data_IF_051448848845
#
_entry.id   IF_051448848845
#
_cell.length_a   1.000
_cell.length_b   1.000
_cell.length_c   1.000
_cell.angle_alpha   90.00
_cell.angle_beta   90.00
_cell.angle_gamma   90.00
#
_symmetry.space_group_name_H-M   'P 1'
#
loop_
_entity.id
_entity.type
_entity.pdbx_description
1 polymer ?
#
# COMPACT_ATOMS: atom_id res chain seq x y z
N UNK A 1 5.14 -8.47 18.16
CA UNK A 1 3.92 -8.29 16.60
C UNK A 1 4.83 -7.71 15.69
N UNK A 2 4.96 -8.74 14.73
CA UNK A 2 5.64 -8.50 13.72
C UNK A 2 4.59 -7.92 12.28
N UNK A 3 5.00 -6.71 11.94
CA UNK A 3 4.46 -5.65 10.93
C UNK A 3 4.80 -5.72 9.55
N UNK A 4 4.66 -5.95 8.86
CA UNK A 4 5.41 -5.92 7.28
C UNK A 4 4.46 -5.26 6.62
N UNK A 5 5.62 -4.09 6.10
CA UNK A 5 4.43 -3.24 4.64
C UNK A 5 5.27 -3.65 3.31
N UNK A 6 4.18 -3.91 2.82
CA UNK A 6 4.51 -4.31 0.83
C UNK A 6 3.95 -3.30 0.00
N UNK A 7 4.47 -3.08 -0.94
CA UNK A 7 4.48 -2.20 -1.65
C UNK A 7 5.01 -1.72 -3.08
N UNK A 8 5.19 -0.59 -3.37
CA UNK A 8 5.91 -0.35 -4.61
C UNK A 8 6.55 1.22 -4.07
N UNK A 9 6.56 2.01 -5.34
CA UNK A 9 7.04 3.71 -4.43
C UNK A 9 6.51 4.11 -3.25
N UNK A 10 5.51 4.40 -3.50
CA UNK A 10 5.11 5.13 -1.99
C UNK A 10 5.01 4.04 -0.74
N UNK A 11 5.43 2.77 -0.63
CA UNK A 11 5.74 1.92 0.12
C UNK A 11 7.24 1.86 0.62
N UNK A 12 7.91 1.90 -0.71
CA UNK A 12 9.94 1.96 -0.27
C UNK A 12 9.99 3.58 -0.04
N UNK A 13 9.82 4.53 -0.26
CA UNK A 13 9.86 5.76 -0.27
C UNK A 13 11.51 6.32 0.26
N UNK A 14 12.01 5.42 -0.55
CA UNK A 14 13.64 5.81 -0.06
C UNK A 14 14.29 4.82 1.15
N UNK A 15 13.76 3.95 1.94
CA UNK A 15 14.28 3.23 2.36
C UNK A 15 16.09 2.28 2.06
N UNK A 16 16.76 2.29 2.89
CA UNK A 16 17.72 1.27 3.02
C UNK A 16 17.11 -0.21 2.47
N UNK A 17 17.52 -0.76 1.44
CA UNK A 17 17.20 -1.62 1.19
C UNK A 17 18.15 -3.07 1.91
N UNK A 18 18.99 -2.51 2.38
CA UNK A 18 19.72 -3.78 2.72
C UNK A 18 19.58 -4.01 4.52
N UNK A 19 18.71 -3.09 5.03
CA UNK A 19 17.90 -3.00 6.17
C UNK A 19 16.76 -2.94 6.11
N UNK A 20 15.92 -4.03 6.37
CA UNK A 20 14.80 -4.30 6.53
C UNK A 20 13.90 -3.34 7.49
N UNK A 21 14.24 -3.08 8.74
CA UNK A 21 13.95 -2.24 9.57
C UNK A 21 13.95 -0.32 9.49
N UNK A 22 14.50 -0.23 7.98
CA UNK A 22 14.62 1.15 7.61
C UNK A 22 13.16 1.15 7.29
N UNK A 23 12.21 2.30 7.83
CA UNK A 23 10.53 2.40 7.33
C UNK A 23 11.21 3.62 6.07
N UNK A 24 11.57 4.01 5.71
CA UNK A 24 12.32 5.27 4.22
C UNK A 24 11.67 6.22 4.85
N UNK A 25 11.17 7.43 3.93
CA UNK A 25 10.52 8.43 4.38
C UNK A 25 9.10 8.63 3.90
N UNK A 26 8.08 8.10 3.77
CA UNK A 26 6.83 7.93 3.54
C UNK A 26 5.95 7.10 4.30
N UNK A 27 4.93 6.96 4.16
CA UNK A 27 3.54 6.56 4.98
C UNK A 27 4.32 5.47 6.43
N UNK A 28 5.13 4.08 6.14
CA UNK A 28 5.51 3.39 7.00
C UNK A 28 6.29 4.02 8.31
N UNK A 29 7.22 5.16 7.91
CA UNK A 29 7.22 5.97 9.10
C UNK A 29 6.69 6.23 10.41
N UNK A 30 5.75 6.86 9.28
CA UNK A 30 4.65 8.21 10.19
C UNK A 30 3.55 6.57 10.92
N UNK A 31 2.93 5.74 10.12
CA UNK A 31 2.36 4.52 10.81
C UNK A 31 2.87 3.66 12.01
N UNK A 32 4.29 3.66 11.66
CA UNK A 32 5.50 3.43 13.36
C UNK A 32 5.30 4.18 14.38
N UNK A 33 5.40 5.49 13.76
CA UNK A 33 5.34 6.64 14.76
C UNK A 33 3.90 6.58 15.50
N UNK A 34 2.61 6.99 14.69
CA UNK A 34 1.41 6.88 15.06
C UNK A 34 0.83 5.09 16.37
N UNK A 35 1.17 3.68 15.51
CA UNK A 35 1.39 2.81 15.89
C UNK A 35 2.03 2.83 17.55
N UNK A 36 3.19 3.52 17.81
CA UNK A 36 4.18 3.29 19.05
C UNK A 36 3.37 4.50 20.09
N UNK A 37 2.52 5.10 19.64
CA UNK A 37 1.90 6.08 20.23
C UNK A 37 0.75 6.09 20.89
N UNK A 38 -0.04 5.16 20.02
CA UNK A 38 -1.11 4.51 20.84
C UNK A 38 -0.80 3.13 21.57
N UNK A 39 0.64 2.28 21.20
CA UNK A 39 0.63 0.88 22.06
C UNK A 39 1.75 1.30 22.83
N UNK A 40 2.48 2.22 23.85
CA UNK A 40 3.68 2.55 23.96
C UNK A 40 4.35 1.13 24.73
N UNK A 41 3.46 0.17 25.56
CA UNK A 41 4.26 -0.48 26.17
C UNK A 41 4.20 -2.18 25.26
N UNK A 42 3.51 -2.13 24.09
CA UNK A 42 3.25 -3.02 23.25
C UNK A 42 5.19 -3.32 22.47
N UNK A 43 5.43 -5.01 22.32
CA UNK A 43 6.55 -4.77 21.70
C UNK A 43 6.30 -5.39 19.88
N UNK A 44 6.76 -3.92 19.19
CA UNK A 44 6.88 -4.52 17.92
C UNK A 44 7.90 -4.19 16.77
N UNK A 45 7.92 -5.50 15.88
CA UNK A 45 8.65 -5.82 15.06
C UNK A 45 8.53 -4.72 13.82
N UNK A 46 8.90 -3.92 13.14
CA UNK A 46 8.40 -3.10 11.48
C UNK A 46 9.35 -3.68 10.63
N UNK A 47 8.83 -4.05 9.82
CA UNK A 47 9.50 -4.23 8.21
C UNK A 47 8.82 -3.45 7.43
N UNK A 48 9.64 -3.10 6.27
CA UNK A 48 9.28 -2.22 4.92
C UNK A 48 9.79 -2.96 4.10
N UNK A 49 9.26 -3.39 2.85
CA UNK A 49 9.79 -4.53 1.87
C UNK A 49 9.28 -3.66 0.84
N UNK A 50 8.85 -2.59 0.65
CA UNK A 50 8.56 -1.81 -0.75
C UNK A 50 9.55 -1.69 -1.75
N UNK A 51 9.41 -1.61 -2.56
CA UNK A 51 10.05 -1.59 -4.23
C UNK A 51 9.35 -0.94 -5.61
N UNK A 52 10.14 0.39 -5.30
CA UNK A 52 9.87 1.59 -6.54
C UNK A 52 9.67 0.55 -7.51
N UNK A 53 8.39 0.77 -8.66
CA UNK A 53 8.03 1.02 -9.93
C UNK A 53 7.68 -0.40 -10.02
N UNK A 54 7.70 -1.36 -8.66
CA UNK A 54 7.08 -2.61 -8.61
C UNK A 54 5.34 -2.63 -9.08
N UNK A 55 4.87 -4.06 -9.90
CA UNK A 55 3.75 -4.08 -10.46
C UNK A 55 3.43 -4.98 -9.33
N UNK A 56 2.02 -5.69 -9.93
CA UNK A 56 1.30 -6.45 -9.15
C UNK A 56 2.19 -8.34 -9.91
N UNK A 57 2.73 -8.06 -10.77
CA UNK A 57 3.15 -9.11 -10.64
C UNK A 57 4.94 -9.74 -10.45
N UNK A 58 5.13 -8.65 -10.26
CA UNK A 58 6.71 -8.27 -9.66
C UNK A 58 6.84 -8.44 -8.07
N UNK A 59 5.71 -8.16 -7.57
CA UNK A 59 5.16 -7.97 -5.94
C UNK A 59 4.99 -9.99 -5.60
N UNK A 60 4.62 -10.70 -6.62
CA UNK A 60 3.77 -12.08 -6.66
C UNK A 60 5.29 -12.73 -6.78
N UNK A 61 6.22 -12.59 -7.55
CA UNK A 61 7.82 -12.92 -8.18
C UNK A 61 8.35 -12.76 -6.66
N UNK A 62 8.12 -11.83 -5.87
CA UNK A 62 8.97 -11.75 -4.77
C UNK A 62 8.12 -12.01 -3.57
N UNK A 63 6.69 -12.59 -3.85
CA UNK A 63 6.36 -12.76 -2.48
C UNK A 63 6.66 -13.72 -1.23
N UNK A 64 6.71 -14.99 -1.71
CA UNK A 64 7.61 -15.99 -0.56
C UNK A 64 9.05 -15.30 -0.30
N UNK A 65 9.87 -15.06 -0.38
CA UNK A 65 10.83 -14.65 0.07
C UNK A 65 10.43 -13.28 1.13
N UNK A 66 9.59 -12.31 0.58
CA UNK A 66 9.40 -11.31 1.28
C UNK A 66 8.21 -11.24 2.24
N UNK A 67 7.24 -11.80 2.04
CA UNK A 67 6.22 -12.36 3.13
C UNK A 67 5.85 -13.70 3.59
N UNK A 68 6.27 -15.14 2.77
CA UNK A 68 6.06 -16.32 3.35
C UNK A 68 7.12 -16.72 4.27
N UNK A 69 8.69 -16.65 3.86
CA UNK A 69 9.61 -16.86 4.90
C UNK A 69 9.51 -15.83 6.60
N UNK A 70 8.99 -14.61 6.23
CA UNK A 70 9.35 -13.89 7.44
C UNK A 70 7.72 -13.98 8.33
N UNK A 71 6.64 -14.83 7.72
CA UNK A 71 5.25 -15.13 8.44
C UNK A 71 4.77 -13.90 9.37
N UNK A 72 4.78 -12.49 9.03
CA UNK A 72 4.16 -11.46 9.99
C UNK A 72 2.67 -11.85 10.54
N UNK A 73 2.80 -10.83 11.56
CA UNK A 73 1.78 -11.28 12.19
C UNK A 73 0.44 -10.36 11.01
N UNK A 74 0.77 -9.18 10.88
CA UNK A 74 -0.30 -8.15 9.70
C UNK A 74 0.97 -8.10 8.85
N UNK A 75 0.39 -7.99 7.54
CA UNK A 75 1.04 -7.72 6.30
C UNK A 75 0.17 -6.44 5.55
N UNK A 76 0.62 -5.29 5.39
CA UNK A 76 0.06 -4.23 4.34
C UNK A 76 0.17 -4.87 3.05
N UNK A 77 -0.71 -4.12 2.18
CA UNK A 77 0.08 -4.07 0.80
C UNK A 77 -1.04 -2.51 -0.29
N UNK A 78 -0.17 -1.79 -0.40
CA UNK A 78 -0.59 -0.99 -1.70
C UNK A 78 0.43 -1.11 -2.85
N UNK A 79 -0.23 -1.57 -3.58
CA UNK A 79 0.23 -1.57 -4.97
C UNK A 79 -1.07 -1.47 -5.69
N UNK A 80 -0.81 -1.30 -6.99
CA UNK A 80 -1.55 -1.16 -8.56
C UNK A 80 -1.30 0.09 -9.35
N UNK A 81 -0.85 0.40 -8.68
CA UNK A 81 -1.06 1.92 -9.25
C UNK A 81 -0.36 2.15 -10.69
N UNK A 82 1.38 1.01 -10.49
CA UNK A 82 2.12 0.94 -11.37
C UNK A 82 1.61 0.02 -12.32
N UNK A 83 0.52 -0.64 -12.18
CA UNK A 83 0.34 -1.42 -13.32
C UNK A 83 -0.53 -0.66 -14.10
N UNK A 84 -1.42 0.18 -14.31
CA UNK A 84 -1.87 1.24 -14.97
C UNK A 84 -1.01 2.05 -15.70
N UNK A 85 0.07 2.78 -14.79
CA UNK A 85 0.90 3.93 -15.25
C UNK A 85 1.81 3.29 -16.02
N UNK A 86 2.51 1.99 -16.07
CA UNK A 86 3.31 1.84 -16.86
C UNK A 86 2.84 1.57 -18.45
N UNK A 87 1.47 1.14 -18.48
CA UNK A 87 0.60 0.97 -19.93
C UNK A 87 1.17 2.43 -20.73
N UNK A 88 1.47 3.47 -19.95
CA UNK A 88 1.98 4.62 -20.80
C UNK A 88 3.54 4.92 -21.24
N UNK A 89 3.95 5.88 -21.79
CA UNK A 89 5.59 6.45 -22.30
C UNK A 89 5.91 5.22 -22.74
N UNK A 90 7.09 5.66 -23.24
CA UNK A 90 8.09 4.69 -23.75
C UNK A 90 8.61 3.74 -22.73
N UNK A 91 8.79 2.17 -23.16
CA UNK A 91 8.88 1.21 -22.26
C UNK A 91 7.31 0.38 -22.01
N UNK A 92 6.12 0.92 -22.77
CA UNK A 92 5.14 0.39 -22.19
C UNK A 92 4.99 -1.91 -21.83
N UNK A 93 4.65 -1.36 -20.79
CA UNK A 93 3.95 -3.04 -19.82
C UNK A 93 2.70 -2.68 -20.08
N UNK A 94 2.07 -3.75 -20.85
CA UNK A 94 0.67 -3.50 -21.05
C UNK A 94 -0.16 -4.74 -19.84
N UNK A 95 -0.30 -4.38 -18.61
CA UNK A 95 -0.92 -4.93 -17.68
C UNK A 95 -2.38 -4.70 -18.16
N UNK A 96 -3.14 -5.81 -18.79
CA UNK A 96 -4.52 -5.37 -18.77
C UNK A 96 -5.45 -5.86 -17.27
N UNK A 97 -6.45 -5.39 -17.20
CA UNK A 97 -7.21 -5.60 -15.95
C UNK A 97 -7.81 -7.32 -15.56
N UNK A 98 -7.56 -7.96 -17.01
CA UNK A 98 -7.70 -9.35 -16.10
C UNK A 98 -6.42 -9.91 -15.44
N UNK A 99 -5.43 -9.37 -16.07
CA UNK A 99 -3.88 -10.03 -15.83
C UNK A 99 -3.48 -9.63 -14.57
N UNK A 100 -4.35 -7.66 -14.47
CA UNK A 100 -4.30 -7.35 -12.58
C UNK A 100 -5.17 -8.02 -11.85
N UNK A 101 -6.13 -8.49 -11.91
CA UNK A 101 -7.02 -9.49 -10.89
C UNK A 101 -6.36 -10.15 -10.88
N UNK A 102 -6.50 -11.55 -12.01
CA UNK A 102 -5.31 -12.46 -11.55
C UNK A 102 -4.09 -12.38 -10.49
N UNK A 103 -3.52 -11.72 -10.77
CA UNK A 103 -2.03 -10.98 -9.77
C UNK A 103 -2.19 -10.92 -8.87
N UNK A 104 -3.62 -10.12 -8.35
CA UNK A 104 -3.49 -9.57 -7.14
C UNK A 104 -4.23 -10.66 -6.14
N UNK A 105 -4.84 -11.35 -6.92
CA UNK A 105 -5.53 -12.15 -6.58
C UNK A 105 -4.58 -13.36 -5.89
N UNK A 106 -3.77 -13.41 -7.11
CA UNK A 106 -2.64 -14.62 -6.63
C UNK A 106 -1.80 -14.38 -5.56
N UNK A 107 -1.64 -12.75 -5.34
CA UNK A 107 -0.79 -12.56 -4.10
C UNK A 107 -2.08 -12.67 -2.68
N UNK A 108 -2.83 -12.62 -2.85
CA UNK A 108 -4.12 -12.35 -1.74
C UNK A 108 -4.50 -13.72 -1.01
N UNK A 109 -4.86 -14.65 -2.07
CA UNK A 109 -4.89 -15.98 -1.65
C UNK A 109 -3.53 -17.20 -1.48
N UNK A 110 -2.27 -16.54 -2.08
CA UNK A 110 -0.74 -17.03 -1.32
C UNK A 110 -0.64 -16.82 -0.02
N UNK A 111 -0.93 -15.71 0.56
CA UNK A 111 -1.05 -15.21 1.89
C UNK A 111 -2.09 -15.88 2.56
N UNK A 112 -3.14 -15.92 2.03
CA UNK A 112 -4.37 -16.42 3.16
C UNK A 112 -3.70 -18.26 3.21
N UNK A 113 -3.27 -18.40 2.65
CA UNK A 113 -2.95 -20.25 2.32
C UNK A 113 -1.35 -20.59 3.33
N UNK A 114 -0.81 -19.67 3.46
CA UNK A 114 0.54 -20.27 3.51
C UNK A 114 1.24 -18.99 4.70
N UNK A 115 0.53 -18.18 4.97
CA UNK A 115 0.91 -17.51 6.55
C UNK A 115 -0.45 -17.24 7.29
N UNK A 116 -0.15 -17.13 8.73
CA UNK A 116 -1.53 -16.78 9.60
C UNK A 116 -1.75 -15.26 9.63
N UNK A 117 -1.39 -14.66 8.60
CA UNK A 117 -1.15 -12.90 8.61
C UNK A 117 -2.38 -12.51 8.45
N UNK A 118 -2.48 -11.05 9.22
CA UNK A 118 -3.89 -10.27 9.13
C UNK A 118 -3.34 -9.57 7.69
N UNK A 119 -4.46 -9.19 6.62
CA UNK A 119 -4.36 -8.90 5.25
C UNK A 119 -4.94 -7.49 5.46
N UNK A 120 -4.39 -6.79 5.63
CA UNK A 120 -4.70 -5.03 4.62
C UNK A 120 -4.69 -5.04 3.50
N UNK A 121 -5.46 -4.40 2.76
CA UNK A 121 -5.40 -3.97 1.17
C UNK A 121 -5.54 -2.30 1.25
N UNK A 122 -4.86 -1.78 1.17
CA UNK A 122 -4.41 -0.44 0.61
C UNK A 122 -5.07 -0.06 -0.47
N UNK A 123 -6.08 0.36 -0.85
CA UNK A 123 -6.39 0.76 -2.46
C UNK A 123 -5.52 2.26 -3.28
N UNK A 124 -5.23 1.71 -4.03
CA UNK A 124 -4.35 2.77 -4.89
C UNK A 124 -4.77 3.93 -4.84
N UNK A 125 -4.19 4.84 -5.43
CA UNK A 125 -4.60 6.56 -5.80
C UNK A 125 -4.11 7.29 -6.29
N UNK A 126 -4.61 8.38 -7.04
CA UNK A 126 -4.18 9.26 -7.70
C UNK A 126 -4.82 10.58 -7.77
N UNK A 127 -4.27 11.42 -7.02
CA UNK A 127 -4.39 12.65 -6.68
C UNK A 127 -4.24 13.73 -8.06
N UNK A 128 -5.42 14.76 -8.41
CA UNK A 128 -5.54 15.71 -9.11
C UNK A 128 -4.13 16.19 -9.87
N UNK A 129 -4.02 15.85 -11.09
CA UNK A 129 -2.22 16.24 -11.82
C UNK A 129 -2.49 16.25 -13.34
N UNK A 130 -2.34 17.19 -13.88
CA UNK A 130 -3.05 17.55 -14.81
C UNK A 130 -2.43 16.58 -16.16
N UNK A 131 -0.85 16.14 -15.98
CA UNK A 131 -0.05 15.25 -16.88
C UNK A 131 -0.73 13.73 -16.80
N UNK A 132 -1.66 13.47 -15.89
CA UNK A 132 -1.63 12.18 -15.59
C UNK A 132 -3.23 11.42 -16.18
N UNK A 133 -4.30 12.16 -17.25
CA UNK A 133 -5.82 11.60 -16.69
C UNK A 133 -5.84 10.37 -17.93
N UNK A 134 -4.96 10.25 -18.55
CA UNK A 134 -4.94 8.36 -18.52
C UNK A 134 -4.96 7.28 -17.88
N UNK A 135 -3.89 7.79 -17.03
CA UNK A 135 -3.85 6.79 -15.69
C UNK A 135 -5.08 7.08 -14.57
N UNK A 136 -5.67 7.79 -14.38
CA UNK A 136 -7.05 8.52 -13.98
C UNK A 136 -8.15 7.99 -14.37
N UNK A 137 -8.16 7.73 -15.40
CA UNK A 137 -9.15 6.82 -16.45
C UNK A 137 -9.22 5.25 -16.06
N UNK A 138 -7.91 4.94 -16.31
CA UNK A 138 -7.67 3.21 -16.23
C UNK A 138 -7.76 2.98 -14.58
N UNK A 139 -7.02 4.12 -13.62
CA UNK A 139 -7.12 3.57 -12.01
C UNK A 139 -8.62 3.46 -11.88
N UNK A 140 -9.83 4.11 -12.37
CA UNK A 140 -11.18 3.92 -12.34
C UNK A 140 -11.94 2.32 -12.49
N UNK A 141 -11.33 1.50 -13.49
CA UNK A 141 -11.73 0.13 -13.83
C UNK A 141 -10.43 -0.78 -13.18
N UNK A 142 -9.32 -0.11 -12.28
CA UNK A 142 -8.53 -1.48 -11.51
C UNK A 142 -9.01 -1.48 -9.64
N UNK A 143 -10.06 0.08 -9.56
CA UNK A 143 -10.07 0.06 -8.11
C UNK A 143 -11.12 -1.05 -7.48
N UNK A 144 -11.93 -0.86 -8.32
CA UNK A 144 -13.12 -2.29 -8.20
C UNK A 144 -13.16 -3.62 -7.88
N UNK A 145 -11.67 -4.11 -8.78
CA UNK A 145 -11.16 -5.11 -8.76
C UNK A 145 -10.24 -4.98 -7.20
N UNK A 146 -9.70 -3.96 -6.92
CA UNK A 146 -8.97 -4.11 -5.68
C UNK A 146 -9.98 -4.31 -4.54
N UNK A 147 -10.67 -3.80 -4.14
CA UNK A 147 -12.31 -3.59 -3.53
C UNK A 147 -13.28 -4.82 -3.62
N UNK A 148 -13.06 -5.24 -4.29
CA UNK A 148 -13.80 -6.95 -4.64
C UNK A 148 -12.86 -7.61 -4.30
N UNK A 149 -11.43 -7.89 -4.26
CA UNK A 149 -10.30 -8.64 -3.91
C UNK A 149 -10.15 -8.07 -2.36
N UNK A 150 -10.45 -7.15 -2.12
CA UNK A 150 -10.15 -6.97 -0.16
C UNK A 150 -11.37 -7.64 0.18
N UNK A 151 -12.49 -7.55 -0.29
CA UNK A 151 -13.86 -7.80 0.48
C UNK A 151 -13.53 -9.64 0.60
N UNK A 152 -13.15 -9.90 -0.95
CA UNK A 152 -12.43 -11.30 -0.45
C UNK A 152 -11.49 -12.18 0.52
N UNK A 153 -10.80 -11.29 0.26
CA UNK A 153 -8.99 -11.74 1.05
C UNK A 153 -8.59 -11.07 2.31
N UNK A 154 -9.45 -9.69 2.31
CA UNK A 154 -8.78 -8.85 3.56
C UNK A 154 -9.26 -8.95 5.33
N UNK A 155 -8.42 -8.58 5.63
CA UNK A 155 -9.13 -8.22 7.34
C UNK A 155 -9.19 -6.80 7.47
N UNK A 156 -8.90 -6.16 6.55
CA UNK A 156 -8.95 -4.36 6.79
C UNK A 156 -8.91 -4.43 5.04
N UNK A 157 -9.69 -3.38 5.17
CA UNK A 157 -9.36 -2.37 3.69
C UNK A 157 -9.39 -1.22 3.93
N UNK A 158 -8.45 -0.25 3.67
CA UNK A 158 -8.57 0.87 3.44
C UNK A 158 -8.67 1.61 2.18
N UNK A 159 -9.96 2.35 1.77
CA UNK A 159 -10.07 3.12 0.95
C UNK A 159 -9.54 4.22 0.23
N UNK A 160 -8.01 3.96 0.48
CA UNK A 160 -7.40 5.46 0.40
C UNK A 160 -7.82 6.54 -0.39
N UNK A 161 -8.45 6.04 -1.80
CA UNK A 161 -9.08 6.79 -2.96
C UNK A 161 -10.02 7.88 -2.09
N UNK A 162 -11.08 7.11 -1.77
CA UNK A 162 -12.31 8.20 -1.20
C UNK A 162 -11.32 8.54 -0.36
N UNK A 163 -10.75 8.40 0.46
CA UNK A 163 -9.86 9.08 1.96
C UNK A 163 -9.32 10.17 1.73
N UNK A 164 -8.76 10.37 0.59
CA UNK A 164 -8.15 11.75 0.31
C UNK A 164 -9.51 12.36 -0.77
N UNK A 165 -9.94 11.69 -1.28
CA UNK A 165 -11.14 12.81 -1.89
C UNK A 165 -12.22 13.33 -0.28
N UNK A 166 -11.90 12.72 0.64
CA UNK A 166 -12.80 13.29 1.72
C UNK A 166 -11.88 14.10 2.13
N UNK A 167 -10.83 14.17 2.45
CA UNK A 167 -9.70 15.04 2.76
C UNK A 167 -9.47 16.14 1.77
N UNK A 168 -9.46 16.32 0.24
CA UNK A 168 -9.77 17.59 -0.37
C UNK A 168 -10.74 18.36 -0.45
N UNK A 169 -11.94 17.55 0.29
CA UNK A 169 -13.45 18.85 0.98
C UNK A 169 -12.87 19.91 1.82
N UNK A 170 -11.74 19.47 2.87
CA UNK A 170 -10.95 20.31 3.97
C UNK A 170 -9.85 20.88 3.01
N UNK A 171 -8.72 20.32 2.70
CA UNK A 171 -7.61 20.90 1.90
C UNK A 171 -7.77 20.75 0.36
N UNK A 172 -8.51 21.08 -0.58
CA UNK A 172 -8.64 21.78 -1.24
C UNK A 172 -7.90 21.27 -2.84
N UNK A 173 -6.06 21.68 -2.22
CA UNK A 173 -4.97 21.74 -2.80
C UNK A 173 -4.03 20.01 -2.61
N UNK A 174 -4.62 19.49 -4.28
CA UNK A 174 -3.70 18.20 -4.27
C UNK A 174 -2.11 18.13 -3.54
N UNK A 175 -1.63 19.14 -4.36
CA UNK A 175 -0.07 19.74 -3.93
C UNK A 175 0.18 19.99 -2.51
N UNK A 176 -0.34 19.97 -1.56
CA UNK A 176 -0.47 19.68 -0.03
C UNK A 176 -0.25 18.31 0.01
N UNK A 177 -0.59 17.10 -0.26
CA UNK A 177 -0.24 15.73 -0.27
C UNK A 177 0.64 15.32 -1.25
N UNK A 178 0.94 15.61 -2.56
CA UNK A 178 1.67 15.20 -3.31
C UNK A 178 1.75 16.18 -4.36
N UNK A 179 3.45 16.27 -4.46
CA UNK A 179 3.91 17.31 -5.73
C UNK A 179 3.99 16.69 -7.10
N UNK A 180 3.62 15.35 -7.34
CA UNK A 180 3.25 15.01 -8.83
C UNK A 180 1.96 14.03 -8.78
N UNK A 181 1.12 13.83 -7.90
CA UNK A 181 -0.22 13.35 -7.47
C UNK A 181 -0.38 11.55 -6.90
N UNK A 182 0.91 11.15 -7.16
CA UNK A 182 1.15 9.49 -6.58
C UNK A 182 2.15 9.33 -6.17
N UNK A 183 3.16 10.30 -5.40
CA UNK A 183 4.36 10.17 -4.79
C UNK A 183 3.74 10.95 -3.27
N UNK A 184 4.03 10.71 -2.19
CA UNK A 184 3.21 11.71 -1.06
C UNK A 184 4.60 12.18 -0.79
N UNK A 185 4.71 13.64 -0.71
CA UNK A 185 5.28 14.26 0.15
C UNK A 185 5.14 13.94 1.87
N UNK A 186 5.67 15.20 2.44
CA UNK A 186 5.86 14.78 4.20
C UNK A 186 4.60 14.75 4.75
N UNK A 187 3.49 15.86 4.42
CA UNK A 187 2.24 16.07 4.61
C UNK A 187 1.38 14.48 4.50
N UNK A 188 1.28 14.42 2.89
CA UNK A 188 0.63 13.10 2.32
C UNK A 188 1.47 11.81 3.24
N UNK A 189 2.18 11.46 3.22
CA UNK A 189 3.00 10.25 4.28
C UNK A 189 2.55 10.39 5.60
N UNK A 190 2.51 11.27 6.42
CA UNK A 190 1.87 11.83 7.52
C UNK A 190 0.76 11.47 7.63
N UNK A 191 -0.39 12.00 6.69
CA UNK A 191 -1.83 11.75 6.73
C UNK A 191 -2.12 10.59 6.00
N UNK A 192 -1.44 9.04 5.47
CA UNK A 192 -1.69 7.95 4.91
C UNK A 192 -0.84 7.00 6.31
N UNK A 193 -0.08 7.66 6.83
CA UNK A 193 0.05 6.55 7.95
C UNK A 193 -0.29 6.89 9.26
N UNK A 194 -0.96 7.95 9.61
CA UNK A 194 -2.12 7.82 10.63
C UNK A 194 -3.42 7.54 10.25
N UNK A 195 -4.10 7.53 8.87
CA UNK A 195 -4.95 6.70 8.34
C UNK A 195 -4.89 5.46 8.39
N UNK A 196 -3.61 4.54 7.90
CA UNK A 196 -3.45 3.51 8.32
C UNK A 196 -3.27 3.11 9.99
N UNK A 197 -2.86 3.85 10.62
CA UNK A 197 -2.60 3.42 12.42
C UNK A 197 -4.38 3.14 12.69
N UNK A 198 -4.86 4.18 12.69
CA UNK A 198 -6.62 4.54 12.85
C UNK A 198 -6.87 2.74 12.51
N UNK A 199 -7.05 2.69 10.99
CA UNK A 199 -7.45 1.22 10.58
C UNK A 199 -7.20 -0.03 11.52
N UNK A 200 -5.96 -0.22 11.31
CA UNK A 200 -5.47 -1.35 12.05
C UNK A 200 -5.23 -1.36 13.70
N UNK A 201 -6.00 -1.02 14.15
CA UNK A 201 -5.85 -0.11 15.89
C UNK A 201 -6.53 -1.52 16.14
N UNK A 202 -7.80 -2.13 16.21
CA UNK A 202 -8.39 -2.82 16.35
C UNK A 202 -8.15 -4.35 16.21
N UNK A 203 -7.06 -4.58 15.04
CA UNK A 203 -5.79 -5.67 14.74
C UNK A 203 -4.94 -6.00 16.06
N UNK A 204 -3.99 -4.95 16.19
CA UNK A 204 -3.34 -4.69 16.61
C UNK A 204 -3.59 -5.05 18.25
N UNK A 205 -5.18 -4.44 18.73
CA UNK A 205 -6.02 -4.67 20.22
C UNK A 205 -6.07 -6.35 20.26
N UNK A 206 -6.94 -6.48 19.17
CA UNK A 206 -6.69 -8.00 18.95
C UNK A 206 -5.47 -9.41 18.92
N UNK A 207 -4.62 -8.79 19.03
CA UNK A 207 -3.59 -9.54 18.70
C UNK A 207 -2.66 -9.39 20.19
N UNK A 208 -2.49 -8.48 20.70
CA UNK A 208 -1.65 -8.18 22.12
C UNK A 208 -2.59 -8.86 23.14
#
# INVERSE_FOLDING_TARGET
MRILFQGDSITDAGRDKRNYYHMGYGYPKYAVEAIREKFPDADFEFINLGISGNRTDQLFDRLYADAITIQPDIISILIGINDVWHRYGSGKIETTDEQFEANYRAILKRLRNQTNAKIVVIAPYLLDCKDKEPIREDLKTVLPIVRKLAKEYADVYIPLDEIFEKALKTQPQPMYYSDDGVHPNANGAKFIGEVYADHVEALIQSNL
#
